data_IF_611690062145
#
_entry.id   IF_611690062145
#
_cell.length_a   1.000
_cell.length_b   1.000
_cell.length_c   1.000
_cell.angle_alpha   90.00
_cell.angle_beta   90.00
_cell.angle_gamma   90.00
#
_symmetry.space_group_name_H-M   'P 1'
#
loop_
_entity.id
_entity.type
_entity.pdbx_description
1 polymer ?
#
# COMPACT_ATOMS: atom_id res chain seq x y z
N UNK A 1 -22.48 19.05 3.98
CA UNK A 1 -21.90 17.79 3.46
C UNK A 1 -20.20 17.61 4.18
N UNK A 2 -20.17 16.96 4.87
CA UNK A 2 -19.17 16.82 5.73
C UNK A 2 -17.94 16.33 4.76
N UNK A 3 -16.33 17.49 5.24
CA UNK A 3 -15.53 17.37 4.01
C UNK A 3 -14.08 16.67 4.94
N UNK A 4 -13.55 16.07 4.51
CA UNK A 4 -12.31 15.24 5.68
C UNK A 4 -11.06 15.27 4.51
N UNK A 5 -10.38 15.97 4.98
CA UNK A 5 -8.77 15.93 4.65
C UNK A 5 -8.02 15.15 4.72
N UNK A 6 -7.90 14.35 3.23
CA UNK A 6 -6.70 13.16 3.58
C UNK A 6 -5.24 13.56 2.85
N UNK A 7 -3.98 13.70 3.53
CA UNK A 7 -3.19 13.65 3.24
C UNK A 7 -2.08 12.42 2.77
N UNK A 8 -1.55 13.12 1.73
CA UNK A 8 -0.43 11.84 0.50
C UNK A 8 0.51 12.46 0.75
N UNK A 9 1.27 11.21 1.33
CA UNK A 9 3.00 11.27 0.69
C UNK A 9 3.72 11.20 -0.10
N UNK A 10 4.65 11.88 -0.92
CA UNK A 10 4.57 12.25 -1.95
C UNK A 10 6.16 12.52 -1.89
N UNK A 11 7.05 12.18 -3.15
CA UNK A 11 8.05 12.34 -2.74
C UNK A 11 8.76 13.83 -3.60
N UNK A 12 9.35 14.46 -3.98
CA UNK A 12 9.97 15.67 -4.33
C UNK A 12 10.06 15.73 -5.47
N UNK A 13 10.33 15.09 -6.24
CA UNK A 13 10.15 14.74 -8.08
C UNK A 13 8.51 14.52 -8.61
N UNK A 14 7.97 13.37 -7.55
CA UNK A 14 6.52 13.25 -7.84
C UNK A 14 5.72 14.31 -7.50
N UNK A 15 6.32 15.18 -6.76
CA UNK A 15 5.41 16.09 -6.66
C UNK A 15 5.56 17.66 -7.66
N UNK A 16 6.57 17.68 -7.66
CA UNK A 16 7.02 18.23 -9.56
C UNK A 16 6.34 18.18 -10.44
N UNK A 17 6.06 17.01 -10.39
CA UNK A 17 5.27 16.12 -11.33
C UNK A 17 4.07 16.11 -11.85
N UNK A 18 3.59 16.14 -10.01
CA UNK A 18 2.07 16.68 -10.24
C UNK A 18 1.72 18.28 -10.26
N UNK A 19 2.45 18.97 -9.90
CA UNK A 19 2.44 20.31 -10.04
C UNK A 19 2.64 20.90 -11.89
N UNK A 20 3.56 20.08 -12.36
CA UNK A 20 3.59 20.60 -13.71
C UNK A 20 2.10 20.01 -15.04
N UNK A 21 1.79 18.97 -14.45
CA UNK A 21 0.93 18.43 -15.10
C UNK A 21 -0.56 18.82 -14.73
N UNK A 22 -0.28 19.04 -13.61
CA UNK A 22 -1.89 20.72 -13.21
C UNK A 22 -1.53 21.80 -14.17
N UNK A 23 -0.49 22.18 -13.99
CA UNK A 23 -0.14 23.68 -15.19
C UNK A 23 -0.48 23.71 -16.52
N UNK A 24 -0.24 22.62 -16.83
CA UNK A 24 -0.77 21.73 -18.47
C UNK A 24 -1.82 21.80 -18.29
N UNK A 25 -3.22 21.54 -17.91
CA UNK A 25 -4.47 21.77 -17.77
C UNK A 25 -4.94 23.20 -17.57
N UNK A 26 -4.34 23.77 -17.10
CA UNK A 26 -4.90 25.25 -16.25
C UNK A 26 -5.66 25.06 -14.62
N UNK A 27 -4.94 24.21 -14.14
CA UNK A 27 -5.40 23.41 -13.04
C UNK A 27 -4.74 23.80 -11.84
N UNK A 28 -5.14 23.96 -10.54
CA UNK A 28 -4.68 23.87 -9.15
C UNK A 28 -4.21 22.21 -8.81
N UNK A 29 -2.85 21.83 -8.56
CA UNK A 29 -2.57 20.53 -7.96
C UNK A 29 -3.63 19.98 -6.70
N UNK A 30 -4.51 20.74 -6.12
CA UNK A 30 -5.56 19.96 -5.17
C UNK A 30 -6.92 19.63 -6.67
N UNK A 31 -7.39 20.22 -6.92
CA UNK A 31 -8.08 20.11 -8.17
C UNK A 31 -7.83 18.73 -9.15
N UNK A 32 -6.42 18.87 -9.43
CA UNK A 32 -6.02 17.59 -10.16
C UNK A 32 -6.04 16.61 -9.38
N UNK A 33 -5.61 16.12 -8.57
CA UNK A 33 -5.45 14.78 -7.18
C UNK A 33 -6.67 14.50 -7.06
N UNK A 34 -7.85 15.61 -7.15
CA UNK A 34 -9.39 15.41 -6.85
C UNK A 34 -9.66 14.62 -8.15
N UNK A 35 -9.69 14.96 -9.17
CA UNK A 35 -10.13 14.69 -10.23
C UNK A 35 -9.49 13.01 -10.61
N UNK A 36 -8.01 12.78 -10.42
CA UNK A 36 -7.41 11.79 -10.88
C UNK A 36 -8.37 11.16 -9.50
N UNK A 37 -8.53 11.02 -8.51
CA UNK A 37 -9.51 10.12 -7.64
C UNK A 37 -10.86 10.14 -8.08
N UNK A 38 -11.27 10.61 -8.39
CA UNK A 38 -12.47 10.62 -9.36
C UNK A 38 -12.69 9.68 -10.21
N UNK A 39 -11.33 9.91 -11.42
CA UNK A 39 -11.20 8.91 -12.77
C UNK A 39 -11.00 7.29 -11.87
N UNK A 40 -9.73 7.34 -11.40
CA UNK A 40 -9.75 5.97 -10.58
C UNK A 40 -11.01 5.44 -10.58
N UNK A 41 -11.65 5.77 -9.62
CA UNK A 41 -12.95 5.30 -9.21
C UNK A 41 -13.76 4.63 -9.83
N UNK A 42 -14.13 5.67 -10.97
CA UNK A 42 -15.27 5.54 -12.20
C UNK A 42 -14.43 3.94 -13.13
N UNK A 43 -12.83 4.17 -13.39
CA UNK A 43 -12.28 3.53 -13.84
C UNK A 43 -12.62 1.55 -12.97
N UNK A 44 -12.97 1.54 -11.63
CA UNK A 44 -12.88 0.14 -10.88
C UNK A 44 -14.52 -0.13 -10.90
N UNK A 45 -15.05 1.07 -10.75
CA UNK A 45 -16.76 0.75 -10.64
C UNK A 45 -17.36 0.28 -12.05
N UNK A 46 -16.09 0.74 -13.36
CA UNK A 46 -16.12 -0.39 -14.66
C UNK A 46 -15.36 -1.05 -14.56
N UNK A 47 -14.71 -1.98 -13.58
CA UNK A 47 -14.09 -3.40 -13.71
C UNK A 47 -12.83 -3.43 -13.90
N UNK A 48 -12.49 -2.05 -13.89
CA UNK A 48 -11.08 -2.59 -13.63
C UNK A 48 -10.00 -3.22 -12.68
N UNK A 49 -9.41 -3.94 -12.65
CA UNK A 49 -8.45 -4.25 -11.72
C UNK A 49 -6.93 -3.62 -11.60
N UNK A 50 -6.16 -3.78 -10.20
CA UNK A 50 -5.02 -3.41 -10.02
C UNK A 50 -3.80 -3.46 -11.26
N UNK A 51 -4.30 -4.22 -12.07
CA UNK A 51 -3.30 -4.39 -13.58
C UNK A 51 -3.62 -2.97 -14.22
N UNK A 52 -4.66 -2.18 -13.91
CA UNK A 52 -4.86 -1.14 -15.03
C UNK A 52 -4.25 -0.09 -14.52
N UNK A 53 -3.75 -0.20 -12.94
CA UNK A 53 -3.15 1.18 -12.80
C UNK A 53 -1.36 0.74 -12.45
N UNK A 54 -1.07 -0.46 -12.11
CA UNK A 54 0.78 -0.89 -12.03
C UNK A 54 0.82 -1.79 -13.05
N UNK A 55 2.51 -1.32 -13.91
CA UNK A 55 3.05 -2.20 -14.58
C UNK A 55 2.84 -3.56 -14.63
N UNK A 56 2.48 -4.25 -15.37
CA UNK A 56 2.43 -5.80 -15.24
C UNK A 56 3.71 -6.44 -14.29
N UNK A 57 4.91 -6.08 -14.65
CA UNK A 57 6.57 -6.59 -14.14
C UNK A 57 6.63 -5.65 -12.50
N UNK A 58 5.63 -4.63 -12.14
CA UNK A 58 5.71 -4.37 -10.73
C UNK A 58 4.79 -4.92 -10.08
N UNK A 59 3.35 -5.39 -10.65
CA UNK A 59 2.43 -6.17 -10.02
C UNK A 59 2.83 -7.26 -8.80
N UNK A 60 3.61 -8.06 -8.95
CA UNK A 60 3.63 -9.00 -7.70
C UNK A 60 4.59 -8.49 -6.51
N UNK A 61 5.69 -7.27 -6.63
CA UNK A 61 5.93 -6.51 -5.80
C UNK A 61 5.21 -5.74 -5.65
N UNK A 62 4.24 -5.07 -5.82
CA UNK A 62 2.84 -4.29 -5.42
C UNK A 62 2.12 -4.83 -4.77
N UNK A 63 1.69 -5.77 -4.85
CA UNK A 63 1.03 -7.15 -4.12
C UNK A 63 1.52 -7.42 -2.89
N UNK A 64 2.69 -7.88 -3.37
CA UNK A 64 3.26 -8.17 -1.68
C UNK A 64 3.68 -6.44 -0.71
N UNK A 65 3.36 -5.88 -1.20
CA UNK A 65 3.71 -4.85 0.00
C UNK A 65 2.29 -3.73 0.62
N UNK A 66 0.73 -3.96 -0.88
CA UNK A 66 0.35 -2.47 -0.57
C UNK A 66 -0.80 -3.88 -0.20
N UNK A 67 -1.06 -5.07 -0.92
CA UNK A 67 -2.55 -5.78 -0.50
C UNK A 67 -2.94 -5.99 0.80
N UNK A 68 -3.81 -5.54 1.09
CA UNK A 68 -4.65 -5.49 2.39
C UNK A 68 -5.21 -7.12 2.27
N UNK A 69 -5.11 -7.99 1.96
CA UNK A 69 -5.41 -9.51 1.94
C UNK A 69 -4.35 -10.19 2.32
N UNK A 70 -3.37 -10.09 2.04
CA UNK A 70 -1.68 -9.97 2.51
C UNK A 70 -1.74 -9.26 4.17
N UNK A 71 -2.03 -8.26 4.17
CA UNK A 71 -1.55 -7.89 5.76
C UNK A 71 -2.38 -8.57 6.96
N UNK A 72 -3.68 -8.90 6.20
CA UNK A 72 -4.54 -9.51 7.19
C UNK A 72 -3.50 -11.50 7.46
N UNK A 73 -3.00 -11.86 6.90
CA UNK A 73 -2.87 -13.00 7.04
C UNK A 73 -1.37 -12.67 7.85
N UNK A 74 -0.20 -11.91 7.74
CA UNK A 74 0.50 -11.77 8.31
C UNK A 74 -0.04 -11.03 9.93
N UNK A 75 -1.09 -10.96 9.88
CA UNK A 75 -1.17 -9.94 11.22
C UNK A 75 -2.07 -11.23 12.06
N UNK A 76 -1.86 -12.47 11.39
CA UNK A 76 -2.68 -13.56 12.06
C UNK A 76 -1.83 -13.89 13.85
N UNK A 77 -2.87 -15.01 14.44
CA UNK A 77 -2.43 -15.21 15.68
C UNK A 77 -0.76 -15.63 15.54
N UNK A 78 0.15 -14.55 15.86
CA UNK A 78 0.99 -15.41 16.52
C UNK A 78 1.24 -16.54 17.78
N UNK A 79 1.00 -17.90 16.98
CA UNK A 79 0.94 -19.32 17.93
C UNK A 79 2.12 -18.71 18.71
N UNK A 80 2.37 -18.51 19.84
CA UNK A 80 3.21 -18.58 21.25
C UNK A 80 3.35 -19.98 21.49
N UNK A 81 2.64 -21.02 20.57
CA UNK A 81 2.86 -22.80 21.68
C UNK A 81 4.20 -23.04 20.98
N UNK A 82 5.29 -22.36 20.98
CA UNK A 82 6.56 -23.03 20.84
C UNK A 82 7.21 -24.00 22.30
N UNK A 83 6.76 -25.08 22.70
CA UNK A 83 7.43 -25.54 23.48
C UNK A 83 8.59 -25.73 23.56
N UNK A 84 8.73 -24.54 24.80
CA UNK A 84 10.33 -24.70 25.65
C UNK A 84 10.92 -26.51 25.44
N UNK A 85 11.83 -27.08 25.25
CA UNK A 85 12.49 -28.06 25.04
C UNK A 85 13.40 -27.61 25.85
N UNK A 86 12.77 -28.56 27.55
CA UNK A 86 13.79 -29.01 28.36
C UNK A 86 14.65 -29.54 27.70
N UNK A 87 15.76 -29.55 27.65
CA UNK A 87 16.98 -30.47 28.35
C UNK A 87 17.28 -30.80 29.47
N UNK A 88 16.70 -31.54 30.45
CA UNK A 88 17.68 -31.79 31.35
C UNK A 88 18.32 -32.86 30.97
N UNK A 89 19.68 -32.98 31.76
CA UNK A 89 20.34 -34.19 31.52
C UNK A 89 21.94 -33.92 31.20
N UNK A 90 23.00 -34.31 31.83
CA UNK A 90 23.40 -34.84 32.98
C UNK A 90 24.94 -34.74 33.34
N UNK A 91 25.21 -33.88 34.10
CA UNK A 91 25.85 -34.88 35.41
C UNK A 91 27.36 -35.95 34.91
N UNK A 92 28.40 -35.18 35.82
CA UNK A 92 29.96 -35.56 35.88
C UNK A 92 30.70 -35.64 34.79
N UNK A 93 31.89 -35.21 35.30
CA UNK A 93 32.94 -34.86 36.51
C UNK A 93 34.37 -34.87 35.91
N UNK A 94 35.44 -34.92 36.73
CA UNK A 94 35.69 -34.37 37.77
C UNK A 94 37.23 -33.47 38.02
#
# INVERSE_FOLDING_TARGET
MSVTTLGIKLDGDTRARLKSAAVKLDRTSHWFMKKAILHFIEKVEAGADVEAFVAVEALERDTLRHSIARRRRDNGPRDDTAPMASTKDSVHGA
#
